data_IF_432568844520
#
_entry.id   IF_432568844520
#
_cell.length_a   1.000
_cell.length_b   1.000
_cell.length_c   1.000
_cell.angle_alpha   90.00
_cell.angle_beta   90.00
_cell.angle_gamma   90.00
#
_symmetry.space_group_name_H-M   'P 1'
#
loop_
_entity.id
_entity.type
_entity.pdbx_description
1 polymer ?
#
# COMPACT_ATOMS: atom_id res chain seq x y z
N UNK A 1 6.14 3.01 3.27
CA UNK A 1 6.73 1.43 3.02
C UNK A 1 6.21 1.47 1.61
N UNK A 2 5.14 1.77 1.20
CA UNK A 2 4.46 1.64 -0.46
C UNK A 2 5.88 2.43 -1.74
N UNK A 3 5.85 4.02 -1.61
CA UNK A 3 6.42 5.02 -2.24
C UNK A 3 7.74 4.30 -2.00
N UNK A 4 8.20 4.05 -1.16
CA UNK A 4 9.49 3.17 -1.03
C UNK A 4 10.44 1.86 -1.50
N UNK A 5 9.09 0.63 -1.63
CA UNK A 5 8.86 -0.41 -2.01
C UNK A 5 9.34 -1.25 -0.78
N UNK A 6 9.44 -0.84 0.19
CA UNK A 6 9.37 -1.75 1.21
C UNK A 6 8.81 -2.63 1.70
N UNK A 7 8.53 -3.89 1.09
CA UNK A 7 7.77 -4.85 1.08
C UNK A 7 7.94 -5.75 2.89
N UNK A 8 8.66 -5.90 3.24
CA UNK A 8 8.35 -6.30 4.97
C UNK A 8 7.68 -5.48 5.81
N UNK A 9 8.43 -4.28 5.43
CA UNK A 9 7.22 -3.00 6.33
C UNK A 9 6.33 -2.97 5.88
N UNK A 10 6.00 -3.04 4.76
CA UNK A 10 4.32 -3.05 4.00
C UNK A 10 3.39 -3.94 4.72
N UNK A 11 4.06 -5.66 4.53
CA UNK A 11 3.51 -6.77 5.23
C UNK A 11 3.04 -6.71 6.22
N UNK A 12 3.74 -6.12 7.49
CA UNK A 12 3.99 -5.64 8.72
C UNK A 12 2.64 -4.73 8.73
N UNK A 13 2.32 -3.55 8.11
CA UNK A 13 1.34 -2.67 8.45
C UNK A 13 0.19 -2.75 7.72
N UNK A 14 -0.17 -3.93 6.94
CA UNK A 14 -1.03 -4.52 6.19
C UNK A 14 -2.10 -5.49 7.02
N UNK A 15 -1.34 -6.10 7.96
CA UNK A 15 -1.44 -7.24 8.61
C UNK A 15 -2.12 -6.58 9.92
N UNK A 16 -2.03 -5.43 10.09
CA UNK A 16 -3.19 -5.07 11.67
C UNK A 16 -4.26 -4.48 11.21
N UNK A 17 -4.79 -4.79 12.21
CA UNK A 17 -6.43 -4.31 12.47
C UNK A 17 -6.87 -2.63 12.46
N UNK A 18 -5.67 -2.05 12.60
CA UNK A 18 -5.95 -0.48 13.42
C UNK A 18 -5.67 0.42 11.46
N UNK A 19 -5.36 -0.52 10.58
CA UNK A 19 -4.59 0.38 9.77
C UNK A 19 -5.56 0.45 8.56
N UNK A 20 -5.73 2.09 7.93
CA UNK A 20 -6.62 1.93 6.83
C UNK A 20 -5.46 2.03 5.54
N UNK A 21 -5.40 1.12 4.54
CA UNK A 21 -4.69 0.07 3.92
C UNK A 21 -4.98 1.30 2.40
N UNK A 22 -6.34 1.71 2.43
CA UNK A 22 -6.87 2.26 1.55
C UNK A 22 -6.43 3.79 1.70
N UNK A 23 -6.59 4.95 2.94
CA UNK A 23 -6.34 6.03 3.25
C UNK A 23 -5.23 6.99 2.22
N UNK A 24 -5.69 7.52 1.58
CA UNK A 24 -6.06 8.91 1.18
C UNK A 24 -4.91 9.94 1.12
N UNK A 25 -3.80 10.45 0.82
CA UNK A 25 -3.04 11.50 0.74
C UNK A 25 -3.61 12.70 0.55
N UNK A 26 -3.19 13.64 0.60
CA UNK A 26 -3.66 15.25 0.18
C UNK A 26 -3.82 15.65 -1.30
N UNK A 27 -3.30 14.80 -2.06
CA UNK A 27 -3.63 14.35 -3.25
C UNK A 27 -4.68 13.81 -4.09
N UNK A 28 -5.54 12.76 -3.06
CA UNK A 28 -5.85 11.61 -3.14
C UNK A 28 -5.60 10.85 -3.32
N UNK A 29 -4.05 10.44 -3.25
CA UNK A 29 -3.64 8.67 -3.76
C UNK A 29 -3.85 7.85 -2.60
N UNK A 30 -3.73 6.68 -2.78
CA UNK A 30 -3.85 5.97 -1.52
C UNK A 30 -2.44 4.96 -2.10
N UNK A 31 -1.81 4.70 -1.45
CA UNK A 31 -0.49 3.74 -0.88
C UNK A 31 -0.39 2.46 -2.46
N UNK A 32 -1.95 2.18 -2.74
CA UNK A 32 -1.60 1.30 -3.80
C UNK A 32 -1.06 2.61 -5.32
N UNK A 33 -1.83 3.22 -4.99
CA UNK A 33 -1.58 4.08 -6.22
C UNK A 33 -0.21 4.90 -6.54
N UNK A 34 0.65 4.95 -5.39
CA UNK A 34 2.13 5.20 -5.10
C UNK A 34 3.18 4.01 -5.57
N UNK A 35 2.26 2.36 -5.09
CA UNK A 35 3.35 1.59 -5.36
C UNK A 35 3.28 1.02 -7.09
N UNK A 36 1.96 1.48 -7.68
CA UNK A 36 1.80 1.32 -9.19
C UNK A 36 2.83 2.51 -9.56
N UNK A 37 2.80 3.82 -9.27
CA UNK A 37 3.25 5.23 -9.70
C UNK A 37 4.61 4.69 -10.29
N UNK A 38 5.61 4.62 -9.03
CA UNK A 38 6.54 4.07 -8.69
C UNK A 38 7.34 2.47 -9.52
N UNK A 39 5.88 2.03 -10.08
CA UNK A 39 6.73 0.48 -10.24
C UNK A 39 6.75 -0.63 -9.10
N UNK A 40 6.66 -0.46 -8.04
CA UNK A 40 6.96 -1.27 -6.76
C UNK A 40 5.77 -2.57 -7.01
N UNK A 41 5.82 -3.68 -7.78
CA UNK A 41 4.94 -4.94 -8.42
C UNK A 41 4.59 -5.50 -6.97
N UNK A 42 5.45 -5.46 -5.97
CA UNK A 42 5.38 -6.65 -4.58
C UNK A 42 4.67 -5.82 -3.91
N UNK A 43 4.98 -4.80 -3.87
CA UNK A 43 3.92 -3.83 -2.51
C UNK A 43 2.79 -3.32 -3.25
N UNK A 44 2.47 -3.20 -5.04
CA UNK A 44 1.15 -3.11 -5.00
C UNK A 44 0.60 -4.57 -5.28
N UNK A 45 0.97 -5.65 -5.39
CA UNK A 45 0.28 -7.01 -5.27
C UNK A 45 -0.08 -7.06 -3.94
N UNK A 46 0.53 -6.60 -2.80
CA UNK A 46 0.27 -7.12 -1.47
C UNK A 46 -0.95 -5.85 -0.92
N UNK A 47 -0.77 -4.52 -1.16
CA UNK A 47 -1.84 -3.87 -1.32
C UNK A 47 -3.11 -4.04 -1.98
N UNK A 48 -2.73 -4.65 -3.00
CA UNK A 48 -4.43 -5.12 -3.63
C UNK A 48 -5.15 -6.00 -3.35
N UNK A 49 -4.82 -7.47 -2.55
CA UNK A 49 -5.52 -8.44 -1.62
C UNK A 49 -5.83 -7.96 -0.66
N UNK A 50 -5.78 -6.70 0.26
CA UNK A 50 -5.71 -6.01 1.70
C UNK A 50 -7.03 -5.37 1.59
N UNK A 51 -7.27 -4.92 0.48
CA UNK A 51 -8.61 -3.72 -0.21
C UNK A 51 -9.39 -4.69 -1.16
N UNK A 52 -10.58 -4.88 0.30
CA UNK A 52 -11.69 -5.70 -0.42
C UNK A 52 -12.46 -4.61 -1.22
N UNK A 53 -12.45 -4.82 -2.61
CA UNK A 53 -12.86 -3.90 -3.83
C UNK A 53 -14.80 -3.72 -3.61
#
# INVERSE_FOLDING_TARGET
>A
AAMNGHEALAKLLVERDDVEADSKDNDGRTPLSWATLIGNEAVAKLLQFSIPT
#
